data_IF_292395919467
#
_entry.id   IF_292395919467
#
_cell.length_a   1.000
_cell.length_b   1.000
_cell.length_c   1.000
_cell.angle_alpha   90.00
_cell.angle_beta   90.00
_cell.angle_gamma   90.00
#
_symmetry.space_group_name_H-M   'P 1'
#
loop_
_entity.id
_entity.type
_entity.pdbx_description
1 polymer ?
#
# COMPACT_ATOMS: atom_id res chain seq x y z
N UNK A 1 -6.40 11.02 13.18
CA UNK A 1 -6.69 9.56 12.05
C UNK A 1 -7.18 10.13 10.85
N UNK A 2 -5.97 10.05 9.64
CA UNK A 2 -5.77 10.17 8.59
C UNK A 2 -6.06 8.56 7.73
N UNK A 3 -6.71 8.63 6.99
CA UNK A 3 -6.72 7.38 6.18
C UNK A 3 -6.88 7.24 4.69
N UNK A 4 -5.61 6.77 4.17
CA UNK A 4 -5.41 6.49 2.22
C UNK A 4 -5.93 5.04 1.63
N UNK A 5 -6.18 4.96 0.48
CA UNK A 5 -6.20 3.84 -0.19
C UNK A 5 -5.73 4.12 -1.47
N UNK A 6 -4.90 3.35 -1.82
CA UNK A 6 -4.06 3.16 -2.97
C UNK A 6 -4.37 1.48 -4.20
N UNK A 7 -5.14 2.27 -5.21
CA UNK A 7 -4.71 1.16 -5.87
C UNK A 7 -3.85 1.01 -6.92
N UNK A 8 -3.50 -0.81 -6.82
CA UNK A 8 -2.30 -1.40 -7.25
C UNK A 8 -2.98 -2.42 -8.30
N UNK A 9 -1.55 -2.14 -9.32
CA UNK A 9 -1.84 -2.85 -10.57
C UNK A 9 -1.00 -4.22 -10.75
N UNK A 10 -0.99 -5.51 -11.05
CA UNK A 10 -0.10 -6.50 -11.28
C UNK A 10 -0.13 -7.25 -9.75
N UNK A 11 -0.96 -7.12 -8.58
CA UNK A 11 -1.26 -7.51 -7.51
C UNK A 11 -2.09 -9.09 -8.06
N UNK A 12 -0.97 -9.84 -8.28
CA UNK A 12 -1.33 -11.59 -8.64
C UNK A 12 -1.08 -12.53 -7.74
N UNK A 13 0.08 -12.06 -6.52
CA UNK A 13 0.49 -13.19 -5.99
C UNK A 13 0.07 -12.93 -4.32
N UNK A 14 -0.13 -14.04 -3.57
CA UNK A 14 -0.71 -13.99 -2.43
C UNK A 14 0.57 -12.94 -1.82
N UNK A 15 1.72 -13.94 -1.67
CA UNK A 15 2.82 -13.39 -0.99
C UNK A 15 3.50 -12.36 -1.20
N UNK A 16 2.88 -11.11 -2.20
CA UNK A 16 3.04 -9.70 -2.49
C UNK A 16 2.20 -8.93 -1.85
N UNK A 17 0.57 -9.19 -1.37
CA UNK A 17 0.41 -8.57 -0.49
C UNK A 17 0.75 -8.30 0.88
N UNK A 18 1.09 -9.66 1.47
CA UNK A 18 2.03 -9.77 2.67
C UNK A 18 3.24 -9.21 2.99
N UNK A 19 4.09 -8.77 1.92
CA UNK A 19 5.37 -7.73 1.74
C UNK A 19 4.95 -6.56 1.74
N UNK A 20 4.18 -5.88 0.98
CA UNK A 20 3.64 -4.48 1.28
C UNK A 20 3.07 -4.09 2.32
N UNK A 21 1.88 -4.85 3.02
CA UNK A 21 1.45 -4.52 4.11
C UNK A 21 2.47 -4.71 5.00
N UNK A 22 3.83 -5.39 5.26
CA UNK A 22 4.89 -5.61 6.47
C UNK A 22 5.18 -3.87 6.41
N UNK A 23 5.99 -3.66 4.89
CA UNK A 23 6.74 -3.15 4.36
C UNK A 23 5.88 -1.61 4.81
N UNK A 24 4.82 -1.17 4.20
CA UNK A 24 3.91 0.15 4.67
C UNK A 24 3.41 0.09 6.12
N UNK A 25 3.51 -1.37 6.78
CA UNK A 25 3.23 -1.22 8.61
C UNK A 25 4.55 -0.48 9.10
N UNK A 26 5.54 -0.65 8.59
CA UNK A 26 7.47 0.01 9.13
C UNK A 26 7.61 1.23 9.02
N UNK A 27 6.86 1.81 7.82
CA UNK A 27 6.38 3.36 7.47
C UNK A 27 6.06 4.24 8.97
N UNK A 28 6.77 5.15 9.13
CA UNK A 28 6.52 5.92 10.46
C UNK A 28 5.17 7.07 10.41
N UNK A 29 4.21 6.61 11.09
CA UNK A 29 3.03 7.33 11.42
C UNK A 29 1.69 6.20 10.98
N UNK A 30 2.13 5.16 10.23
CA UNK A 30 0.81 4.07 10.39
C UNK A 30 0.73 3.52 11.18
N UNK A 31 -0.52 3.16 11.34
CA UNK A 31 -1.04 2.13 12.67
C UNK A 31 -1.69 1.51 12.04
N UNK A 32 -2.62 0.91 11.16
CA UNK A 32 -2.96 -0.15 10.33
C UNK A 32 -2.59 -0.40 8.79
N UNK A 33 -2.33 -1.25 8.31
CA UNK A 33 -2.21 -1.62 7.01
C UNK A 33 -3.73 -2.50 6.50
N UNK A 34 -4.14 -2.51 5.18
CA UNK A 34 -5.01 -3.51 4.98
C UNK A 34 -5.14 -3.50 3.47
N UNK A 35 -4.73 -4.56 2.87
CA UNK A 35 -4.31 -4.72 1.57
C UNK A 35 -5.43 -5.88 1.10
N UNK A 36 -6.06 -5.58 -0.06
CA UNK A 36 -7.35 -6.21 -0.94
C UNK A 36 -6.67 -6.55 -2.19
N UNK A 37 -6.75 -7.93 -1.92
CA UNK A 37 -6.80 -8.62 -3.78
C UNK A 37 -8.11 -8.58 -4.43
N UNK A 38 -8.16 -8.02 -5.63
CA UNK A 38 -9.08 -8.00 -6.62
C UNK A 38 -9.00 -8.12 -8.49
N UNK A 39 -9.37 -9.50 -8.37
CA UNK A 39 -9.45 -10.07 -10.17
C UNK A 39 -7.99 -9.45 -10.78
N UNK A 40 -6.76 -8.99 -10.14
CA UNK A 40 -5.92 -9.14 -10.82
C UNK A 40 -5.27 -7.88 -10.33
N UNK A 41 -6.28 -7.16 -9.45
CA UNK A 41 -5.73 -5.84 -8.66
C UNK A 41 -5.77 -5.56 -7.72
N UNK A 42 -4.93 -4.67 -6.52
CA UNK A 42 -5.02 -4.80 -5.06
C UNK A 42 -5.44 -3.55 -4.40
N UNK A 43 -5.67 -3.05 -3.84
CA UNK A 43 -5.97 -1.97 -2.86
C UNK A 43 -5.45 -2.16 -1.62
N UNK A 44 -4.50 -1.35 -1.43
CA UNK A 44 -3.69 -1.04 0.17
C UNK A 44 -4.28 -0.04 0.91
N UNK A 45 -5.13 -0.05 1.77
CA UNK A 45 -5.58 0.75 2.72
C UNK A 45 -4.66 1.00 3.76
N UNK A 46 -4.71 1.82 4.14
CA UNK A 46 -3.25 2.76 4.95
C UNK A 46 -3.48 3.83 6.17
N UNK A 47 -3.79 3.52 6.97
CA UNK A 47 -4.48 4.45 8.29
C UNK A 47 -3.44 4.67 9.00
N UNK A 48 -2.99 6.16 9.85
CA UNK A 48 -2.40 6.00 10.78
C UNK A 48 -2.59 7.99 11.31
N UNK A 49 -1.92 8.63 11.88
CA UNK A 49 -2.16 9.94 12.57
C UNK A 49 -0.99 10.19 11.46
N UNK A 50 0.22 10.44 11.26
CA UNK A 50 1.05 10.99 10.58
C UNK A 50 1.05 9.96 8.88
N UNK A 51 0.18 9.59 8.33
CA UNK A 51 0.93 9.06 7.24
C UNK A 51 2.04 9.39 6.08
N UNK A 52 2.88 9.05 5.76
CA UNK A 52 3.53 9.29 4.60
C UNK A 52 3.41 9.92 3.51
N UNK A 53 3.90 10.69 2.55
CA UNK A 53 3.85 11.51 1.12
C UNK A 53 3.65 10.57 0.45
N UNK A 54 2.93 10.75 -0.59
CA UNK A 54 2.28 9.75 -1.79
C UNK A 54 3.72 9.32 -2.32
N UNK A 55 4.78 9.89 -2.34
CA UNK A 55 5.78 9.45 -3.24
C UNK A 55 6.76 8.27 -2.27
N UNK A 56 6.37 8.55 -0.87
CA UNK A 56 7.52 7.65 -0.16
C UNK A 56 6.97 6.20 -0.25
N UNK A 57 5.11 6.39 -0.58
CA UNK A 57 4.69 4.92 -0.28
C UNK A 57 4.11 4.38 -1.56
N UNK A 58 4.55 5.00 -2.57
CA UNK A 58 4.88 4.48 -4.18
C UNK A 58 6.15 4.24 -3.99
N UNK A 59 7.11 4.44 -3.71
CA UNK A 59 8.34 3.87 -3.89
C UNK A 59 8.86 3.03 -2.71
N UNK A 60 8.03 2.77 -1.13
CA UNK A 60 7.84 1.53 -0.92
C UNK A 60 7.31 0.24 -1.75
N UNK A 61 6.11 0.47 -2.14
CA UNK A 61 5.82 -0.03 -3.00
C UNK A 61 6.49 -0.75 -3.99
N UNK A 62 6.63 0.38 -4.89
CA UNK A 62 7.76 0.19 -5.70
C UNK A 62 9.01 -0.86 -5.36
N UNK A 63 9.70 -0.61 -4.61
CA UNK A 63 10.60 -1.30 -3.89
C UNK A 63 10.20 -2.70 -3.02
N UNK A 64 9.00 -3.13 -2.86
CA UNK A 64 8.54 -4.54 -2.43
C UNK A 64 8.54 -4.78 -3.42
N UNK A 65 8.25 -4.66 -5.09
CA UNK A 65 8.12 -5.25 -5.82
C UNK A 65 7.43 -4.97 -7.00
N UNK A 66 7.45 -5.58 -8.06
CA UNK A 66 7.11 -5.27 -9.54
C UNK A 66 5.64 -4.81 -9.97
N UNK A 67 4.68 -3.99 -8.68
CA UNK A 67 3.64 -3.65 -8.89
C UNK A 67 3.22 -2.24 -9.30
N UNK A 68 2.15 -1.41 -9.58
CA UNK A 68 2.21 -0.29 -9.77
C UNK A 68 1.18 0.70 -9.02
N UNK A 69 1.41 1.87 -8.89
CA UNK A 69 0.11 2.60 -8.17
C UNK A 69 -0.48 2.91 -9.02
N UNK A 70 -1.67 2.81 -9.03
CA UNK A 70 -2.65 3.15 -10.33
C UNK A 70 -3.14 4.69 -9.74
N UNK A 71 -3.56 4.71 -8.69
CA UNK A 71 -4.15 6.07 -8.04
C UNK A 71 -4.15 6.13 -6.66
N UNK A 72 -3.96 7.09 -5.63
CA UNK A 72 -4.16 7.12 -4.29
C UNK A 72 -5.51 8.14 -4.15
N UNK A 73 -5.84 7.81 -3.15
CA UNK A 73 -6.94 8.23 -2.10
C UNK A 73 -6.62 8.64 -1.25
N UNK A 74 -7.18 10.09 -0.62
CA UNK A 74 -6.80 10.63 0.59
C UNK A 74 -8.27 10.91 1.71
#
# INVERSE_FOLDING_TARGET
MATLTMNLDGLTCDMCVKHITADLSDLAGVERVEVVRDEGRGVATVTGESLPSDQVLTETVQDAGNYRVVSINR
#
